data_IF_811265226946
#
_entry.id   IF_811265226946
#
_cell.length_a   1.000
_cell.length_b   1.000
_cell.length_c   1.000
_cell.angle_alpha   90.00
_cell.angle_beta   90.00
_cell.angle_gamma   90.00
#
_symmetry.space_group_name_H-M   'P 1'
#
loop_
_entity.id
_entity.type
_entity.pdbx_description
1 polymer ?
#
# COMPACT_ATOMS: atom_id res chain seq x y z
N UNK A 1 34.18 32.91 -54.71
CA UNK A 1 32.82 31.83 -54.61
C UNK A 1 33.01 30.83 -54.46
N UNK A 2 32.35 29.70 -53.75
CA UNK A 2 31.45 30.10 -52.51
C UNK A 2 31.98 29.00 -51.73
N UNK A 3 32.20 29.54 -50.24
CA UNK A 3 32.42 28.86 -48.58
C UNK A 3 31.20 28.75 -48.33
N UNK A 4 31.06 27.64 -47.38
CA UNK A 4 29.97 26.99 -46.33
C UNK A 4 29.28 25.98 -46.93
N UNK A 5 28.71 25.11 -45.95
CA UNK A 5 28.76 24.69 -44.57
C UNK A 5 28.60 23.50 -44.28
N UNK A 6 29.21 23.11 -43.28
CA UNK A 6 29.59 21.66 -42.51
C UNK A 6 28.24 22.10 -41.94
N UNK A 7 27.56 21.08 -41.96
CA UNK A 7 26.56 20.61 -40.36
C UNK A 7 26.23 18.89 -40.27
N UNK A 8 27.55 18.89 -39.61
CA UNK A 8 27.45 17.34 -39.08
C UNK A 8 26.61 17.45 -37.79
N UNK A 9 25.55 17.22 -37.83
CA UNK A 9 24.51 16.97 -36.76
C UNK A 9 25.09 15.59 -35.85
N UNK A 10 25.79 16.16 -34.98
CA UNK A 10 25.90 15.03 -33.83
C UNK A 10 25.18 14.87 -33.05
N UNK A 11 23.85 13.33 -33.46
CA UNK A 11 23.24 12.75 -32.66
C UNK A 11 23.48 12.17 -31.59
N UNK A 12 23.90 12.92 -30.50
CA UNK A 12 24.38 12.45 -28.56
C UNK A 12 23.55 11.51 -28.54
N UNK A 13 23.46 10.44 -29.00
CA UNK A 13 22.33 9.08 -28.31
C UNK A 13 22.23 9.31 -26.87
N UNK A 14 21.48 10.14 -26.30
CA UNK A 14 21.15 9.95 -24.40
C UNK A 14 19.34 9.15 -24.88
N UNK A 15 19.82 8.05 -25.34
CA UNK A 15 18.62 7.11 -25.35
C UNK A 15 19.54 5.83 -24.45
N UNK A 16 19.33 6.58 -22.75
CA UNK A 16 19.46 5.61 -21.73
C UNK A 16 18.34 5.31 -21.62
N UNK A 17 17.80 3.70 -22.39
CA UNK A 17 16.73 3.30 -22.19
C UNK A 17 16.48 2.71 -20.80
N UNK A 18 15.80 3.38 -20.10
CA UNK A 18 15.66 2.41 -19.10
C UNK A 18 14.86 1.22 -19.00
N UNK A 19 15.87 0.76 -18.35
CA UNK A 19 15.53 -1.34 -18.72
C UNK A 19 15.02 -1.31 -17.17
N UNK A 20 13.67 -0.94 -17.18
CA UNK A 20 12.99 -1.72 -15.44
C UNK A 20 12.89 -3.25 -15.58
N UNK A 21 13.97 -3.44 -15.05
CA UNK A 21 13.35 -5.18 -14.55
C UNK A 21 14.12 -6.24 -16.07
N UNK A 22 14.56 -6.08 -16.28
CA UNK A 22 14.83 -7.01 -17.91
C UNK A 22 16.63 -6.82 -17.93
N UNK A 23 17.30 -7.29 -16.84
CA UNK A 23 18.67 -7.79 -17.01
C UNK A 23 18.89 -9.22 -17.05
N UNK A 24 19.18 -10.26 -17.75
CA UNK A 24 19.32 -11.30 -18.06
C UNK A 24 20.09 -12.29 -16.58
N UNK A 25 20.88 -11.07 -16.18
CA UNK A 25 21.91 -12.07 -15.46
C UNK A 25 21.42 -11.43 -13.57
N UNK A 26 21.40 -11.97 -12.58
CA UNK A 26 21.35 -12.56 -11.21
C UNK A 26 20.08 -11.97 -10.85
N UNK A 27 19.42 -12.76 -10.06
CA UNK A 27 18.57 -12.67 -8.96
C UNK A 27 18.88 -11.73 -8.36
N UNK A 28 20.17 -11.75 -7.72
CA UNK A 28 21.41 -10.89 -6.95
C UNK A 28 20.77 -9.77 -7.07
N UNK A 29 21.10 -9.04 -8.44
CA UNK A 29 21.02 -7.56 -9.05
C UNK A 29 19.78 -6.93 -8.55
N UNK A 30 18.32 -7.74 -8.49
CA UNK A 30 17.64 -7.66 -8.27
C UNK A 30 17.19 -6.93 -6.88
N UNK A 31 17.50 -7.91 -5.94
CA UNK A 31 17.53 -7.80 -4.52
C UNK A 31 18.52 -6.97 -4.08
N UNK A 32 19.46 -6.62 -4.87
CA UNK A 32 20.41 -5.53 -4.25
C UNK A 32 19.60 -4.23 -4.63
N UNK A 33 19.38 -4.17 -5.94
CA UNK A 33 18.07 -3.09 -6.01
C UNK A 33 17.11 -2.23 -5.21
N UNK A 34 15.75 -3.64 -4.43
CA UNK A 34 15.23 -3.20 -4.02
C UNK A 34 15.57 -2.72 -2.70
N UNK A 35 16.75 -3.47 -1.71
CA UNK A 35 17.38 -3.03 -0.55
C UNK A 35 17.65 -1.83 -0.88
N UNK A 36 18.60 -0.95 -2.04
CA UNK A 36 19.07 -0.11 -1.93
C UNK A 36 17.79 0.99 -2.20
N UNK A 37 17.08 0.94 -2.38
CA UNK A 37 15.85 1.40 -3.21
C UNK A 37 14.74 1.78 -1.60
N UNK A 38 14.89 0.94 -0.80
CA UNK A 38 14.33 0.59 0.24
C UNK A 38 15.03 1.42 1.84
N UNK A 39 16.39 1.38 1.46
CA UNK A 39 17.81 2.12 2.54
C UNK A 39 17.49 3.77 1.75
N UNK A 40 17.21 4.16 0.79
CA UNK A 40 17.37 5.54 0.11
C UNK A 40 16.02 5.66 0.88
N UNK A 41 14.97 5.24 0.50
CA UNK A 41 13.53 5.69 0.96
C UNK A 41 12.92 6.10 2.63
N UNK A 42 14.17 5.07 3.54
CA UNK A 42 14.49 5.47 5.22
C UNK A 42 14.80 6.58 5.50
N UNK A 43 15.94 6.55 4.44
CA UNK A 43 16.91 7.58 4.80
C UNK A 43 16.00 8.57 4.33
N UNK A 44 15.89 9.15 3.14
CA UNK A 44 14.94 10.24 3.15
C UNK A 44 13.78 10.44 3.67
N UNK A 45 13.00 9.67 4.11
CA UNK A 45 11.90 9.73 5.33
C UNK A 45 12.37 10.42 6.48
N UNK A 46 13.75 9.86 7.04
CA UNK A 46 14.58 10.36 8.00
C UNK A 46 14.83 11.62 7.91
N UNK A 47 15.32 12.23 6.82
CA UNK A 47 15.89 13.19 6.67
C UNK A 47 14.61 14.75 6.74
N UNK A 48 13.54 13.94 5.77
CA UNK A 48 12.30 14.70 5.50
C UNK A 48 11.94 15.18 6.69
N UNK A 49 11.46 14.23 7.75
CA UNK A 49 10.93 14.64 8.70
C UNK A 49 11.53 15.35 9.77
N UNK A 50 13.01 15.33 9.48
CA UNK A 50 13.52 16.02 11.25
C UNK A 50 13.98 17.31 10.63
N UNK A 51 14.29 17.53 8.67
CA UNK A 51 14.55 18.86 8.63
C UNK A 51 13.32 19.99 8.15
N UNK A 52 11.86 19.14 7.57
CA UNK A 52 10.82 19.89 7.45
C UNK A 52 10.24 19.95 9.01
N UNK A 53 10.68 21.39 9.29
CA UNK A 53 9.53 21.93 10.62
C UNK A 53 8.13 22.66 9.80
N UNK A 54 7.79 22.66 8.36
CA UNK A 54 6.69 22.76 7.94
C UNK A 54 5.74 21.65 7.87
N UNK A 55 6.30 20.40 8.18
CA UNK A 55 5.68 19.48 7.07
C UNK A 55 5.86 18.41 8.78
N UNK A 56 4.54 18.85 9.40
CA UNK A 56 3.94 17.27 10.20
C UNK A 56 3.55 16.46 9.45
N UNK A 57 4.19 15.14 9.93
CA UNK A 57 3.89 13.78 8.99
C UNK A 57 2.72 13.47 10.12
N UNK A 58 1.62 13.57 9.51
CA UNK A 58 0.44 13.06 9.85
C UNK A 58 0.62 11.68 10.40
N UNK A 59 -0.29 11.23 11.45
CA UNK A 59 0.32 9.69 12.17
C UNK A 59 -0.38 8.59 11.23
N UNK A 60 -1.27 8.90 10.70
CA UNK A 60 -1.66 7.25 9.70
C UNK A 60 -1.29 7.37 8.34
N UNK A 61 -0.48 8.24 8.01
CA UNK A 61 0.68 8.44 7.05
C UNK A 61 2.11 7.65 7.37
N UNK A 62 2.48 7.66 8.48
CA UNK A 62 3.52 7.67 9.41
C UNK A 62 3.45 6.05 9.22
N UNK A 63 2.04 5.50 9.93
CA UNK A 63 2.06 3.96 10.23
C UNK A 63 1.65 4.02 8.53
N UNK A 64 1.32 4.21 7.67
CA UNK A 64 1.89 3.31 6.19
C UNK A 64 3.28 3.39 5.71
N UNK A 65 3.97 4.37 5.56
CA UNK A 65 5.05 3.85 5.43
C UNK A 65 5.72 2.78 6.57
N UNK A 66 5.92 3.26 7.84
CA UNK A 66 6.43 2.23 8.31
C UNK A 66 6.00 0.60 8.13
N UNK A 67 5.17 0.44 7.62
CA UNK A 67 4.40 -0.54 7.38
C UNK A 67 5.05 -0.91 5.94
N UNK A 68 4.80 -0.10 4.83
CA UNK A 68 5.36 -0.57 3.71
C UNK A 68 7.14 -0.78 4.00
N UNK A 69 7.93 -0.16 4.72
CA UNK A 69 9.49 -0.37 4.93
C UNK A 69 9.29 -1.60 5.59
N UNK A 70 8.71 -2.17 6.54
CA UNK A 70 8.44 -3.72 7.27
C UNK A 70 8.32 -4.36 6.07
N UNK A 71 6.95 -4.55 5.11
CA UNK A 71 6.83 -5.31 4.24
C UNK A 71 8.10 -5.83 3.09
N UNK A 72 8.69 -4.78 2.58
CA UNK A 72 9.94 -4.24 2.19
C UNK A 72 11.18 -5.19 2.96
N UNK A 73 10.99 -5.55 3.69
CA UNK A 73 11.98 -6.21 4.09
C UNK A 73 13.37 -5.57 5.46
N UNK A 74 13.05 -4.21 5.20
CA UNK A 74 13.61 -3.06 5.80
C UNK A 74 13.03 -3.51 7.30
N UNK A 75 14.03 -4.11 8.73
CA UNK A 75 14.16 -3.83 9.98
C UNK A 75 14.72 -3.30 11.04
N UNK A 76 15.21 -2.65 10.87
CA UNK A 76 16.63 -1.50 11.45
C UNK A 76 16.33 -1.57 12.94
N UNK A 77 16.71 -1.42 14.03
CA UNK A 77 16.38 -1.03 14.87
C UNK A 77 16.53 0.40 14.95
N UNK A 78 17.64 0.64 13.99
CA UNK A 78 17.39 2.52 13.75
C UNK A 78 16.21 2.93 13.11
N UNK A 79 15.26 1.97 12.76
CA UNK A 79 13.47 2.68 11.96
C UNK A 79 13.14 3.36 13.14
N UNK A 80 13.02 2.61 14.54
CA UNK A 80 12.58 2.82 15.36
C UNK A 80 13.21 3.86 16.23
N UNK A 81 14.71 3.68 16.55
CA UNK A 81 15.10 4.56 17.47
C UNK A 81 15.57 6.07 16.56
N UNK A 82 15.61 5.80 15.19
CA UNK A 82 16.47 7.14 14.70
C UNK A 82 15.06 8.10 13.97
N UNK A 83 14.51 7.43 13.86
CA UNK A 83 13.04 8.13 13.00
C UNK A 83 12.53 8.73 14.50
N UNK A 84 12.47 10.20 13.76
CA UNK A 84 11.75 11.02 14.56
C UNK A 84 10.83 11.88 13.63
N UNK A 85 9.92 12.30 14.22
CA UNK A 85 9.07 13.20 13.64
C UNK A 85 9.34 14.35 13.98
N UNK A 86 8.71 15.55 12.98
CA UNK A 86 9.39 17.16 13.42
C UNK A 86 9.02 17.46 14.70
N UNK A 87 8.35 16.76 15.78
CA UNK A 87 8.66 17.45 16.95
C UNK A 87 9.36 16.40 17.93
N UNK A 88 10.33 15.21 17.31
CA UNK A 88 11.28 14.58 17.90
C UNK A 88 10.99 13.76 18.44
N UNK A 89 9.82 13.04 18.75
CA UNK A 89 8.88 11.79 18.53
C UNK A 89 9.23 10.67 17.82
N UNK A 90 9.20 9.64 18.43
CA UNK A 90 9.28 7.96 17.93
C UNK A 90 8.04 8.19 16.97
N UNK A 91 7.88 6.99 15.94
CA UNK A 91 6.64 6.12 15.21
C UNK A 91 6.08 6.00 16.73
N UNK A 92 6.26 5.16 17.68
CA UNK A 92 5.28 4.88 18.70
C UNK A 92 4.63 6.02 19.69
N UNK A 93 5.68 7.03 19.71
CA UNK A 93 4.80 8.37 20.56
C UNK A 93 4.00 9.36 19.69
N UNK A 94 4.29 9.44 18.00
CA UNK A 94 3.36 10.02 17.29
C UNK A 94 2.13 9.38 17.20
N UNK A 95 2.40 7.74 16.85
CA UNK A 95 0.91 6.71 17.11
C UNK A 95 -0.29 7.41 18.35
N UNK A 96 0.88 7.02 19.50
CA UNK A 96 0.10 7.49 20.98
C UNK A 96 -0.72 8.73 21.15
N UNK A 97 0.30 9.71 20.15
CA UNK A 97 -0.13 10.81 20.87
C UNK A 97 -1.74 11.51 19.97
N UNK A 98 -1.44 10.29 18.79
CA UNK A 98 -2.64 10.92 17.62
C UNK A 98 -3.91 10.33 18.88
N UNK A 99 -3.64 9.38 19.22
CA UNK A 99 -4.74 8.58 20.20
C UNK A 99 -5.62 9.35 21.50
N UNK A 100 -4.27 9.60 21.74
CA UNK A 100 -4.32 10.81 23.12
C UNK A 100 -5.49 12.13 22.52
N UNK A 101 -5.43 12.32 21.53
CA UNK A 101 -5.96 13.80 20.72
C UNK A 101 -7.54 13.36 20.52
N UNK A 102 -7.72 12.43 20.11
CA UNK A 102 -9.70 11.86 20.10
C UNK A 102 -10.07 11.57 21.54
N UNK A 103 -11.44 12.32 21.80
CA UNK A 103 -12.12 11.64 22.66
C UNK A 103 -12.61 9.77 22.75
N UNK A 104 -13.21 10.13 21.46
CA UNK A 104 -13.68 9.09 21.15
C UNK A 104 -12.88 8.19 20.30
N UNK A 105 -12.35 7.21 19.69
CA UNK A 105 -11.67 6.48 18.83
C UNK A 105 -12.46 6.01 17.22
N UNK A 106 -13.93 5.88 17.25
CA UNK A 106 -15.00 5.77 16.87
C UNK A 106 -14.76 7.14 15.70
N UNK A 107 -14.26 8.14 15.89
CA UNK A 107 -14.58 9.43 15.47
C UNK A 107 -13.27 9.56 14.04
N UNK A 108 -12.30 8.76 14.33
CA UNK A 108 -11.49 8.34 13.08
C UNK A 108 -11.86 7.69 12.32
N UNK A 109 -11.72 8.08 11.19
CA UNK A 109 -12.04 8.13 9.90
C UNK A 109 -11.50 6.32 9.51
N UNK A 110 -12.35 5.20 9.38
CA UNK A 110 -12.17 4.17 9.70
C UNK A 110 -10.80 3.88 8.62
N UNK A 111 -10.49 4.67 7.29
CA UNK A 111 -8.96 4.15 6.52
C UNK A 111 -8.30 4.31 7.27
N UNK A 112 -8.28 5.67 7.79
CA UNK A 112 -7.29 6.77 8.81
C UNK A 112 -6.67 5.41 9.98
N UNK A 113 -8.11 4.63 10.51
CA UNK A 113 -7.61 3.90 11.89
C UNK A 113 -7.15 2.84 11.25
N UNK A 114 -6.94 2.11 10.03
CA UNK A 114 -6.81 1.30 9.30
C UNK A 114 -5.00 1.10 9.13
N UNK A 115 -5.05 2.51 9.07
CA UNK A 115 -3.37 2.95 8.43
C UNK A 115 -2.87 2.79 10.14
N UNK A 116 -3.23 3.38 10.70
CA UNK A 116 -2.66 3.47 12.32
C UNK A 116 -2.35 2.35 12.61
N UNK A 117 -3.70 1.46 12.05
CA UNK A 117 -3.11 -0.26 13.21
C UNK A 117 -2.03 -0.85 12.35
N UNK A 118 -1.70 -0.57 11.15
CA UNK A 118 -0.29 -1.03 10.30
C UNK A 118 0.68 -0.24 10.69
N UNK A 119 0.17 0.85 10.96
CA UNK A 119 1.55 1.59 12.12
C UNK A 119 1.90 0.57 13.44
N UNK A 120 1.16 0.52 13.87
CA UNK A 120 0.99 -0.18 15.42
C UNK A 120 1.61 -1.93 14.74
N UNK A 121 1.08 -2.52 14.05
CA UNK A 121 1.83 -4.25 13.74
C UNK A 121 3.05 -3.52 13.15
N UNK A 122 3.51 -2.76 11.86
CA UNK A 122 5.19 -2.35 12.02
C UNK A 122 5.82 -2.24 12.72
N UNK A 123 5.42 -1.45 13.77
CA UNK A 123 6.27 -1.84 15.15
C UNK A 123 6.71 -3.06 16.27
N UNK A 124 5.67 -3.67 15.65
CA UNK A 124 5.54 -4.33 16.90
C UNK A 124 4.63 -4.99 17.68
N UNK A 125 3.81 -4.22 17.74
CA UNK A 125 2.79 -4.03 19.09
C UNK A 125 1.55 -4.72 18.37
N UNK A 126 0.76 -4.78 19.22
CA UNK A 126 -0.58 -5.08 19.30
C UNK A 126 -1.40 -4.33 19.20
N UNK A 127 -2.32 -4.36 18.61
CA UNK A 127 -3.26 -3.12 18.20
C UNK A 127 -4.84 -3.41 18.79
N UNK A 128 -4.92 -4.73 19.72
CA UNK A 128 -5.56 -4.63 20.55
C UNK A 128 -5.78 -4.34 21.90
N UNK A 129 -4.08 -3.80 22.15
CA UNK A 129 -3.63 -3.58 23.79
C UNK A 129 -2.39 -2.37 23.27
N UNK A 130 -2.82 -1.32 22.15
CA UNK A 130 -1.91 -0.50 22.12
C UNK A 130 -1.95 0.51 23.19
N UNK A 131 -1.11 0.88 24.26
CA UNK A 131 -1.35 1.69 25.32
C UNK A 131 -2.31 1.87 26.23
N UNK A 132 -3.49 0.79 26.02
CA UNK A 132 -4.56 0.75 26.40
C UNK A 132 -6.09 1.13 25.89
N UNK A 133 -5.33 1.40 24.54
CA UNK A 133 -6.04 1.70 23.34
C UNK A 133 -6.13 0.12 22.87
N UNK A 134 -7.65 -0.34 22.27
CA UNK A 134 -8.09 -1.35 21.70
C UNK A 134 -8.68 -0.57 20.65
N UNK A 135 -7.60 -0.79 19.08
CA UNK A 135 -7.64 -0.06 17.72
C UNK A 135 -8.52 -1.27 16.86
N UNK A 136 -8.99 -2.46 17.53
CA UNK A 136 -9.58 -3.42 15.99
C UNK A 136 -10.97 -3.19 16.58
N UNK A 137 -11.51 -2.85 17.66
CA UNK A 137 -13.12 -2.55 17.70
C UNK A 137 -13.50 -1.72 17.34
N UNK A 138 -13.04 -0.39 17.21
CA UNK A 138 -13.57 1.25 16.56
C UNK A 138 -13.79 0.57 14.98
N UNK A 139 -12.50 0.15 14.44
CA UNK A 139 -12.26 -0.63 13.20
C UNK A 139 -13.53 -1.19 12.44
N UNK A 140 -13.80 -2.31 13.44
CA UNK A 140 -15.24 -3.29 13.51
C UNK A 140 -16.04 -2.87 13.29
N UNK A 141 -16.39 -1.41 13.97
CA UNK A 141 -17.51 -0.48 14.17
C UNK A 141 -17.85 0.40 12.99
N UNK A 142 -16.46 0.77 12.55
CA UNK A 142 -16.41 1.10 11.43
C UNK A 142 -16.69 0.89 10.13
N UNK A 143 -16.78 -0.42 9.87
CA UNK A 143 -17.00 -1.09 8.76
C UNK A 143 -18.97 -0.63 8.14
N UNK A 144 -19.60 -0.56 9.44
CA UNK A 144 -21.08 -0.57 9.15
C UNK A 144 -21.31 1.05 9.23
N UNK A 145 -20.46 1.49 8.82
CA UNK A 145 -20.62 3.14 8.98
C UNK A 145 -20.41 3.48 6.59
N UNK A 146 -19.74 2.01 6.08
CA UNK A 146 -19.23 2.64 4.68
C UNK A 146 -20.76 3.29 3.96
N UNK A 147 -20.75 3.77 3.18
CA UNK A 147 -21.04 4.42 2.16
C UNK A 147 -22.40 5.50 3.30
N UNK A 148 -22.66 5.22 4.37
CA UNK A 148 -23.50 5.67 5.16
C UNK A 148 -22.50 7.13 5.43
N UNK A 149 -21.13 7.33 5.41
CA UNK A 149 -21.03 8.69 5.79
C UNK A 149 -20.01 9.14 4.27
N UNK A 150 -19.95 10.29 4.18
CA UNK A 150 -18.84 10.95 2.97
C UNK A 150 -17.53 10.64 3.16
N UNK A 151 -16.85 10.92 4.68
CA UNK A 151 -15.60 10.40 4.75
C UNK A 151 -15.36 8.89 4.45
N UNK A 152 -16.14 8.21 4.37
CA UNK A 152 -15.39 6.34 4.10
C UNK A 152 -16.88 6.01 3.11
N UNK A 153 -16.96 5.74 1.95
CA UNK A 153 -17.37 5.64 0.62
C UNK A 153 -16.76 5.61 -0.46
N UNK A 154 -15.75 5.03 -0.28
CA UNK A 154 -14.71 4.47 -1.60
C UNK A 154 -13.80 3.13 -0.97
N UNK A 155 -14.14 2.20 -2.46
CA UNK A 155 -13.12 0.84 -2.34
C UNK A 155 -12.16 1.01 -1.71
N UNK A 156 -10.77 2.17 -2.20
CA UNK A 156 -9.53 2.28 -2.11
C UNK A 156 -9.57 1.78 -0.55
N UNK A 157 -10.14 3.38 0.38
CA UNK A 157 -10.20 3.21 2.29
C UNK A 157 -11.13 2.12 2.27
N UNK A 158 -11.39 1.35 1.87
CA UNK A 158 -12.50 -0.01 2.28
C UNK A 158 -11.14 -0.94 2.83
N UNK A 159 -10.75 -1.40 1.00
CA UNK A 159 -9.90 -2.38 1.34
C UNK A 159 -8.54 -1.72 2.11
N UNK A 160 -8.20 -0.91 2.06
CA UNK A 160 -7.29 -0.41 3.36
C UNK A 160 -7.14 -1.01 4.95
N UNK A 161 -8.73 -0.87 5.17
CA UNK A 161 -9.20 -1.11 6.46
C UNK A 161 -9.35 -2.52 6.62
N UNK A 162 -9.80 -3.39 5.62
CA UNK A 162 -9.87 -4.76 5.39
C UNK A 162 -8.57 -5.38 5.70
N UNK A 163 -7.33 -4.67 4.85
CA UNK A 163 -5.94 -5.38 4.99
C UNK A 163 -5.40 -5.20 6.79
N UNK A 164 -5.70 -3.95 6.73
CA UNK A 164 -5.12 -3.69 8.36
C UNK A 164 -5.89 -5.03 9.35
N UNK A 165 -7.14 -4.84 9.26
CA UNK A 165 -7.51 -5.98 9.86
C UNK A 165 -7.14 -7.50 10.07
N UNK A 166 -6.86 -8.09 8.84
CA UNK A 166 -6.36 -8.98 8.31
C UNK A 166 -4.65 -9.27 8.72
N UNK A 167 -3.83 -8.35 8.41
CA UNK A 167 -2.81 -8.12 9.07
C UNK A 167 -2.35 -8.11 10.64
N UNK A 168 -3.86 -7.63 11.61
CA UNK A 168 -3.68 -7.78 12.69
C UNK A 168 -4.26 -8.80 12.91
N UNK A 169 -4.19 -10.14 12.53
CA UNK A 169 -4.48 -10.93 12.74
C UNK A 169 -5.91 -11.72 12.98
N UNK A 170 -6.96 -10.54 12.63
CA UNK A 170 -8.17 -10.49 12.89
C UNK A 170 -8.80 -11.27 12.31
N UNK A 171 -10.12 -12.13 12.55
CA UNK A 171 -11.19 -12.92 11.32
C UNK A 171 -11.52 -10.90 10.86
N UNK A 172 -11.92 -11.21 9.67
CA UNK A 172 -12.57 -10.17 8.94
C UNK A 172 -14.26 -10.53 8.81
N UNK A 173 -15.52 -10.17 8.95
CA UNK A 173 -16.52 -10.52 9.17
C UNK A 173 -16.97 -10.24 7.18
N UNK A 174 -17.74 -11.83 7.56
CA UNK A 174 -18.23 -12.46 6.23
C UNK A 174 -19.21 -11.11 5.44
N UNK A 175 -19.94 -10.16 6.59
CA UNK A 175 -20.60 -8.92 5.21
C UNK A 175 -19.36 -7.91 4.84
N UNK A 176 -18.59 -7.91 5.65
CA UNK A 176 -17.23 -7.02 4.83
C UNK A 176 -16.66 -7.73 3.76
N UNK A 177 -16.10 -8.95 3.68
CA UNK A 177 -15.96 -10.20 2.65
C UNK A 177 -17.06 -9.62 1.34
N UNK A 178 -18.44 -10.09 1.96
CA UNK A 178 -19.34 -9.87 0.78
C UNK A 178 -19.54 -8.28 0.04
N UNK A 179 -19.22 -7.45 0.79
CA UNK A 179 -19.55 -5.76 0.03
C UNK A 179 -17.90 -5.96 -1.36
N UNK A 180 -16.66 -6.25 -0.97
CA UNK A 180 -15.60 -6.66 -1.32
C UNK A 180 -15.79 -7.19 -2.90
N UNK A 181 -16.38 -8.62 -2.38
CA UNK A 181 -16.89 -9.54 -3.47
C UNK A 181 -17.62 -8.94 -4.35
N UNK A 182 -18.81 -8.02 -3.99
CA UNK A 182 -20.04 -7.36 -4.61
C UNK A 182 -19.43 -7.06 -6.09
N UNK A 183 -18.12 -6.21 -5.49
CA UNK A 183 -17.48 -5.01 -6.68
C UNK A 183 -16.47 -5.89 -8.13
N UNK A 184 -16.53 -7.04 -7.46
CA UNK A 184 -15.82 -7.86 -8.26
C UNK A 184 -17.49 -7.91 -9.67
N UNK A 185 -17.88 -8.11 -9.20
CA UNK A 185 -19.52 -8.18 -9.76
C UNK A 185 -19.70 -7.04 -11.15
N UNK A 186 -19.76 -5.89 -10.50
CA UNK A 186 -19.35 -4.61 -11.26
C UNK A 186 -18.61 -4.62 -12.18
N UNK A 187 -18.60 -3.44 -13.11
CA UNK A 187 -17.93 -3.86 -14.42
C UNK A 187 -16.33 -3.10 -13.73
N UNK A 188 -15.50 -4.25 -13.23
CA UNK A 188 -14.45 -3.77 -12.48
C UNK A 188 -13.33 -2.83 -13.11
N UNK A 189 -13.24 -3.05 -14.79
CA UNK A 189 -12.79 -2.35 -15.77
C UNK A 189 -12.54 -0.54 -15.91
N UNK A 190 -13.91 -0.63 -15.29
CA UNK A 190 -14.46 0.89 -16.07
C UNK A 190 -14.95 1.49 -14.88
N UNK A 191 -15.45 0.65 -13.50
CA UNK A 191 -15.74 1.72 -11.95
C UNK A 191 -14.01 2.10 -11.62
N UNK A 192 -13.08 1.73 -11.21
CA UNK A 192 -12.55 1.44 -10.76
C UNK A 192 -10.67 1.69 -11.30
N UNK A 193 -9.81 2.52 -10.43
CA UNK A 193 -8.63 2.74 -11.01
C UNK A 193 -7.57 1.39 -10.28
N UNK A 194 -6.44 1.39 -11.59
CA UNK A 194 -5.83 0.19 -11.12
C UNK A 194 -5.07 0.29 -9.75
N UNK A 195 -5.18 1.27 -8.97
CA UNK A 195 -4.98 1.17 -7.25
C UNK A 195 -6.09 0.39 -6.33
N UNK A 196 -7.14 1.14 -6.86
CA UNK A 196 -8.31 0.55 -6.29
C UNK A 196 -8.55 -0.77 -6.36
N UNK A 197 -8.68 -1.35 -7.84
CA UNK A 197 -8.74 -2.83 -8.31
C UNK A 197 -6.94 -3.47 -7.32
N UNK A 198 -6.42 -2.92 -6.97
CA UNK A 198 -4.78 -3.75 -6.64
C UNK A 198 -5.52 -3.93 -4.89
N UNK A 199 -5.71 -2.64 -4.16
CA UNK A 199 -6.05 -3.02 -3.21
C UNK A 199 -7.34 -4.15 -2.87
N UNK A 200 -8.17 -4.03 -3.47
CA UNK A 200 -9.05 -5.18 -3.18
C UNK A 200 -8.80 -6.24 -3.32
N UNK A 201 -8.04 -6.82 -4.45
CA UNK A 201 -7.47 -8.13 -4.74
C UNK A 201 -6.34 -8.52 -3.57
N UNK A 202 -6.17 -7.42 -3.12
CA UNK A 202 -4.65 -7.66 -2.12
C UNK A 202 -6.06 -8.11 -0.53
N UNK A 203 -6.49 -6.87 -0.42
CA UNK A 203 -7.39 -7.45 0.66
C UNK A 203 -8.28 -8.64 0.59
N UNK A 204 -8.52 -9.41 -0.49
CA UNK A 204 -9.90 -10.58 -0.78
C UNK A 204 -8.77 -11.40 -0.61
N UNK A 205 -7.11 -11.21 -0.86
CA UNK A 205 -6.19 -11.97 -0.84
C UNK A 205 -5.94 -12.56 0.46
N UNK A 206 -5.82 -11.81 1.38
CA UNK A 206 -5.29 -12.13 2.29
C UNK A 206 -7.03 -12.39 3.60
N UNK A 207 -8.10 -12.36 3.28
CA UNK A 207 -9.64 -12.91 4.16
C UNK A 207 -9.36 -14.28 4.15
N UNK A 208 -9.89 -14.84 5.23
CA UNK A 208 -10.37 -16.34 4.91
C UNK A 208 -11.47 -16.23 5.70
N UNK A 209 -12.32 -17.33 5.49
CA UNK A 209 -13.86 -17.55 5.81
C UNK A 209 -14.25 -18.99 5.90
N UNK A 210 -14.87 -18.94 7.15
CA UNK A 210 -15.17 -20.41 7.27
C UNK A 210 -16.72 -21.31 6.32
N UNK A 211 -17.01 -20.01 6.13
CA UNK A 211 -18.16 -20.49 4.78
C UNK A 211 -17.35 -20.45 2.96
N UNK A 212 -17.96 -21.88 3.00
CA UNK A 212 -16.86 -22.69 1.63
C UNK A 212 -17.59 -21.75 0.80
N UNK A 213 -18.94 -21.20 1.06
CA UNK A 213 -19.54 -20.43 -0.39
C UNK A 213 -19.06 -19.36 -0.71
N UNK A 214 -19.01 -18.68 0.36
CA UNK A 214 -18.25 -16.91 0.30
C UNK A 214 -16.74 -17.41 -0.34
N UNK A 215 -16.09 -18.34 0.34
CA UNK A 215 -14.44 -18.45 -0.21
C UNK A 215 -14.49 -18.82 -1.68
N UNK A 216 -15.51 -19.45 -1.97
CA UNK A 216 -15.43 -19.83 -3.54
C UNK A 216 -15.65 -18.39 -4.17
N UNK A 217 -16.37 -17.46 -3.50
CA UNK A 217 -16.85 -16.29 -4.44
C UNK A 217 -15.44 -15.22 -3.97
N UNK A 218 -14.83 -15.26 -3.20
CA UNK A 218 -13.63 -14.72 -3.05
C UNK A 218 -12.49 -14.80 -4.15
N UNK A 219 -12.44 -16.41 -4.36
CA UNK A 219 -11.29 -17.13 -5.32
C UNK A 219 -11.70 -16.16 -6.60
N UNK A 220 -12.69 -16.21 -6.67
CA UNK A 220 -13.09 -16.05 -8.55
C UNK A 220 -13.33 -14.11 -8.92
N UNK A 221 -13.38 -14.29 -7.72
CA UNK A 221 -13.62 -12.43 -7.09
C UNK A 221 -12.12 -11.51 -7.41
N UNK A 222 -10.99 -12.35 -6.83
CA UNK A 222 -9.40 -11.94 -6.87
C UNK A 222 -9.21 -12.32 -8.39
N UNK A 223 -9.84 -13.76 -8.92
CA UNK A 223 -9.51 -14.04 -10.27
C UNK A 223 -10.34 -12.88 -11.02
N UNK A 224 -10.99 -12.26 -11.25
CA UNK A 224 -11.67 -11.01 -11.81
C UNK A 224 -10.59 -9.83 -12.00
N UNK A 225 -10.11 -9.16 -10.64
CA UNK A 225 -9.51 -8.34 -10.33
C UNK A 225 -7.70 -8.53 -10.49
N UNK A 226 -6.94 -9.60 -10.85
CA UNK A 226 -5.92 -9.82 -11.42
C UNK A 226 -6.05 -9.82 -12.72
N UNK A 227 -6.98 -10.44 -13.60
CA UNK A 227 -7.21 -10.37 -15.05
C UNK A 227 -7.31 -8.77 -15.26
N UNK A 228 -7.93 -8.44 -14.81
CA UNK A 228 -8.23 -6.77 -15.27
C UNK A 228 -6.98 -5.94 -14.64
N UNK A 229 -6.11 -5.90 -13.78
CA UNK A 229 -5.12 -5.68 -13.69
C UNK A 229 -3.94 -5.60 -14.56
N UNK A 230 -3.71 -7.34 -15.21
CA UNK A 230 -3.54 -8.00 -16.49
C UNK A 230 -3.36 -7.00 -16.93
N UNK A 231 -4.85 -6.95 -17.74
CA UNK A 231 -5.03 -6.02 -18.54
C UNK A 231 -4.66 -4.41 -18.77
N UNK A 232 -4.87 -3.80 -17.72
CA UNK A 232 -4.23 -2.65 -17.74
C UNK A 232 -2.78 -2.18 -17.48
N UNK A 233 -1.84 -3.44 -17.88
CA UNK A 233 -0.48 -3.42 -18.14
C UNK A 233 0.03 -2.63 -19.47
N UNK A 234 0.95 -2.23 -19.49
CA UNK A 234 0.88 -1.37 -20.84
C UNK A 234 2.16 -2.72 -21.29
N UNK A 235 2.28 -2.83 -22.58
CA UNK A 235 2.90 -3.87 -23.08
C UNK A 235 4.33 -3.23 -23.83
N UNK A 236 4.56 -2.09 -23.42
CA UNK A 236 5.94 -0.81 -23.80
C UNK A 236 6.39 -0.90 -22.82
N UNK A 237 6.13 -0.50 -21.67
CA UNK A 237 6.81 -0.27 -20.59
C UNK A 237 6.55 -1.13 -19.23
N UNK A 238 6.06 -2.14 -19.45
CA UNK A 238 5.40 -3.25 -18.12
C UNK A 238 4.64 -2.48 -16.97
N UNK A 239 4.57 -1.12 -16.98
CA UNK A 239 3.64 0.21 -16.19
C UNK A 239 2.50 -0.53 -15.99
N UNK A 240 1.50 -0.61 -14.92
CA UNK A 240 0.64 -0.93 -14.86
C UNK A 240 -0.75 0.45 -14.87
N UNK A 241 -1.17 0.42 -15.89
CA UNK A 241 -2.78 2.05 -15.63
C UNK A 241 -1.48 3.50 -16.02
N UNK A 242 -1.73 4.55 -15.86
CA UNK A 242 -1.42 5.45 -16.26
C UNK A 242 0.25 6.11 -15.48
N UNK A 243 0.65 5.61 -14.59
CA UNK A 243 1.94 5.80 -13.83
C UNK A 243 2.96 4.52 -12.87
N UNK A 244 3.71 5.42 -12.38
CA UNK A 244 4.55 4.26 -12.17
C UNK A 244 4.26 3.85 -10.36
N UNK A 245 3.21 4.74 -9.62
CA UNK A 245 3.01 4.71 -8.40
C UNK A 245 1.51 2.94 -8.29
N UNK A 246 0.63 3.32 -9.46
CA UNK A 246 -0.27 2.00 -9.41
C UNK A 246 -0.05 0.77 -9.75
N UNK A 247 1.78 1.03 -10.59
CA UNK A 247 2.38 -0.25 -10.77
C UNK A 247 2.61 -1.16 -9.34
N UNK A 248 3.20 -0.54 -8.16
CA UNK A 248 3.31 -0.87 -6.93
C UNK A 248 2.06 -1.84 -6.40
N UNK A 249 1.56 -0.93 -6.50
CA UNK A 249 -0.19 -1.75 -5.61
C UNK A 249 -0.42 -2.95 -6.63
N UNK A 250 -0.48 -2.53 -8.00
CA UNK A 250 -0.55 -3.95 -8.60
C UNK A 250 0.50 -5.69 -8.53
N UNK A 251 1.70 -4.82 -8.48
CA UNK A 251 2.38 -6.34 -8.28
C UNK A 251 2.52 -6.69 -6.79
N UNK A 252 2.25 -5.94 -5.60
CA UNK A 252 1.76 -6.56 -4.66
C UNK A 252 0.20 -6.96 -4.95
N UNK A 253 -0.57 -6.83 -5.46
CA UNK A 253 -2.38 -7.58 -5.27
C UNK A 253 -1.62 -9.30 -6.28
N UNK A 254 -0.77 -8.64 -7.20
CA UNK A 254 -0.44 -10.12 -7.86
C UNK A 254 0.12 -11.20 -7.12
N UNK A 255 1.11 -10.95 -6.46
CA UNK A 255 1.83 -11.42 -5.38
C UNK A 255 0.83 -12.43 -4.62
N UNK A 256 0.86 -10.81 -3.78
CA UNK A 256 -0.64 -11.53 -2.98
C UNK A 256 -1.28 -12.61 -2.74
N UNK A 257 -2.23 -12.42 -4.49
CA UNK A 257 -3.21 -13.08 -4.75
C UNK A 257 -2.46 -14.61 -5.35
N UNK A 258 -1.01 -14.90 -5.35
CA UNK A 258 -0.15 -15.86 -5.85
C UNK A 258 -0.28 -16.57 -7.10
N UNK A 259 -0.27 -15.75 -8.09
CA UNK A 259 -0.43 -15.91 -9.55
C UNK A 259 1.00 -16.52 -9.50
N UNK A 260 1.34 -17.26 -10.39
CA UNK A 260 2.52 -17.71 -10.89
C UNK A 260 2.54 -17.59 -12.17
N UNK A 261 3.51 -16.29 -13.15
CA UNK A 261 3.79 -15.85 -14.16
C UNK A 261 4.35 -16.78 -14.99
N UNK A 262 4.54 -18.11 -14.68
CA UNK A 262 5.36 -18.80 -15.32
C UNK A 262 4.43 -19.74 -16.01
N UNK A 263 4.12 -18.80 -16.93
CA UNK A 263 3.41 -19.82 -18.47
C UNK A 263 4.50 -19.90 -19.69
#
# INVERSE_FOLDING_TARGET
MNAKVFFTVFFISLSGKAHPFCGLNSSEGFHADLTRAVVRSSDWMKQFYKDNTTTKLRPYRAGSMFATLRIAGHYPRTLLTDFKDSEGNSINKTLKNKLNTVQNLSSIPTPQLGLIIQGVISICKDPKDFHGYNLIKPLLAGFLKFKTYSSFNNYFGYSLAVIALCNAGNKVPDFVIEELVEEANRNVSTYHSVDTNALISTALSCVSTSNRSLQRKVERAVGKFVQTLISKQKTTTGAFGNNQYSTALAVEALQAARIRTDS
#
